data_IF_272079639273
#
_entry.id   IF_272079639273
#
_cell.length_a   1.000
_cell.length_b   1.000
_cell.length_c   1.000
_cell.angle_alpha   90.00
_cell.angle_beta   90.00
_cell.angle_gamma   90.00
#
_symmetry.space_group_name_H-M   'P 1'
#
loop_
_entity.id
_entity.type
_entity.pdbx_description
1 polymer ?
#
# COMPACT_ATOMS: atom_id res chain seq x y z
N UNK A 1 4.21 -2.32 21.24
CA UNK A 1 4.07 -1.26 19.46
C UNK A 1 5.66 -0.35 20.13
N UNK A 2 5.58 0.01 21.44
CA UNK A 2 6.81 0.90 21.73
C UNK A 2 7.99 0.01 21.54
N UNK A 3 8.62 -0.85 21.57
CA UNK A 3 9.48 -1.96 21.38
C UNK A 3 9.75 -1.40 19.58
N UNK A 4 8.94 -1.45 18.45
CA UNK A 4 9.14 -1.03 17.42
C UNK A 4 9.81 -0.11 16.85
N UNK A 5 8.91 0.90 17.82
CA UNK A 5 8.87 2.83 17.56
C UNK A 5 10.50 3.10 18.31
N UNK A 6 10.71 2.36 18.78
CA UNK A 6 12.33 2.71 19.71
C UNK A 6 13.29 2.30 18.72
N UNK A 7 12.98 1.10 18.45
CA UNK A 7 14.35 0.71 17.49
C UNK A 7 14.35 1.17 16.08
N UNK A 8 12.87 1.98 15.29
CA UNK A 8 12.96 2.50 14.35
C UNK A 8 13.42 3.62 14.78
N UNK A 9 13.52 4.14 15.80
CA UNK A 9 14.05 6.03 15.90
C UNK A 9 15.74 5.51 16.03
N UNK A 10 16.22 4.38 16.72
CA UNK A 10 17.45 4.04 16.99
C UNK A 10 18.22 3.98 15.51
N UNK A 11 17.55 2.94 14.47
CA UNK A 11 17.81 2.50 13.34
C UNK A 11 17.94 3.70 12.32
N UNK A 12 17.08 4.70 12.39
CA UNK A 12 17.04 5.84 11.99
C UNK A 12 18.07 6.94 11.71
N UNK A 13 18.77 7.07 13.22
CA UNK A 13 20.08 7.85 14.06
C UNK A 13 20.91 6.97 13.45
N UNK A 14 21.50 5.97 13.50
CA UNK A 14 21.99 5.10 12.92
C UNK A 14 22.73 5.49 11.54
N UNK A 15 21.51 5.36 10.54
CA UNK A 15 21.17 5.82 9.10
C UNK A 15 21.57 7.10 8.61
N UNK A 16 21.20 8.14 9.72
CA UNK A 16 21.71 9.23 9.15
C UNK A 16 22.83 9.74 9.93
N UNK A 17 23.86 9.47 10.40
CA UNK A 17 25.24 9.33 10.59
C UNK A 17 26.04 8.50 10.04
N UNK A 18 25.57 7.49 9.13
CA UNK A 18 26.01 7.13 7.88
C UNK A 18 25.84 8.09 6.56
N UNK A 19 24.70 8.60 6.54
CA UNK A 19 24.59 9.36 5.31
C UNK A 19 25.44 10.81 5.69
N UNK A 20 25.44 11.16 6.68
CA UNK A 20 26.49 12.32 6.78
C UNK A 20 28.33 12.05 6.67
N UNK A 21 28.81 10.66 7.48
CA UNK A 21 29.98 9.76 7.14
C UNK A 21 30.17 9.61 5.29
N UNK A 22 28.86 9.63 4.71
CA UNK A 22 29.26 9.31 3.25
C UNK A 22 29.57 10.39 2.44
N UNK A 23 28.52 11.37 3.10
CA UNK A 23 28.69 12.48 2.23
C UNK A 23 30.42 13.30 2.54
N UNK A 24 30.42 13.41 3.60
CA UNK A 24 31.90 14.21 4.27
C UNK A 24 32.84 13.00 3.10
N UNK A 25 32.83 11.85 2.63
CA UNK A 25 34.21 11.12 2.25
C UNK A 25 33.54 11.91 0.45
N UNK A 26 32.81 12.16 0.28
CA UNK A 26 32.85 12.49 -0.90
C UNK A 26 31.68 11.14 -1.48
N UNK A 27 31.43 10.15 -0.97
CA UNK A 27 30.32 8.46 -1.62
C UNK A 27 28.90 9.04 -1.87
N UNK A 28 28.90 9.78 -2.78
CA UNK A 28 27.31 10.32 -2.57
C UNK A 28 26.34 9.30 -3.51
N UNK A 29 27.00 8.17 -3.92
CA UNK A 29 26.37 6.90 -4.39
C UNK A 29 25.42 6.40 -3.26
N UNK A 30 26.29 6.28 -2.09
CA UNK A 30 26.13 5.69 -0.93
C UNK A 30 25.23 6.65 0.32
N UNK A 31 25.60 7.80 0.17
CA UNK A 31 24.06 8.73 0.61
C UNK A 31 23.30 8.80 0.11
N UNK A 32 22.96 8.59 -1.61
CA UNK A 32 21.62 8.34 -2.20
C UNK A 32 21.10 7.35 -1.52
N UNK A 33 21.92 5.77 -1.82
CA UNK A 33 20.87 4.24 -0.98
C UNK A 33 20.19 4.26 0.34
N UNK A 34 21.09 5.22 1.14
CA UNK A 34 20.80 5.44 2.80
C UNK A 34 20.19 6.06 2.83
N UNK A 35 19.40 7.36 2.07
CA UNK A 35 18.85 8.21 2.00
C UNK A 35 17.02 7.58 1.75
N UNK A 36 17.37 6.56 0.68
CA UNK A 36 16.18 6.11 -0.03
C UNK A 36 15.64 4.73 1.45
N UNK A 37 16.52 3.78 2.11
CA UNK A 37 16.34 2.98 2.88
C UNK A 37 15.58 3.97 4.07
N UNK A 38 16.68 4.90 4.69
CA UNK A 38 15.64 5.97 5.70
C UNK A 38 14.32 6.32 5.15
N UNK A 39 13.79 6.66 3.86
CA UNK A 39 12.48 7.25 3.47
C UNK A 39 11.54 5.38 3.74
N UNK A 40 11.85 4.73 2.91
CA UNK A 40 11.39 3.29 3.24
C UNK A 40 11.11 3.20 4.59
N UNK A 41 12.35 3.01 5.68
CA UNK A 41 11.93 2.93 7.05
C UNK A 41 10.98 4.07 7.47
N UNK A 42 10.90 5.23 7.15
CA UNK A 42 10.23 6.42 7.75
C UNK A 42 8.57 6.52 7.33
N UNK A 43 8.30 5.61 5.87
CA UNK A 43 7.02 5.51 5.42
C UNK A 43 6.07 4.26 6.00
N UNK A 44 6.68 3.55 7.17
CA UNK A 44 5.91 2.72 7.85
C UNK A 44 5.24 1.58 7.03
N UNK A 45 5.34 1.54 6.35
CA UNK A 45 4.43 0.84 5.45
C UNK A 45 4.67 -0.57 6.08
N UNK A 46 4.08 -1.36 6.28
CA UNK A 46 3.77 -3.12 6.01
C UNK A 46 2.97 -3.67 5.26
N UNK A 47 3.58 -4.40 3.94
CA UNK A 47 2.81 -4.75 3.20
C UNK A 47 2.79 -6.30 3.71
N UNK A 48 1.46 -6.18 3.45
CA UNK A 48 1.31 -7.91 3.78
C UNK A 48 0.47 -8.20 2.87
N UNK A 49 1.16 -9.23 1.95
CA UNK A 49 0.41 -10.17 0.32
C UNK A 49 -0.48 -11.81 1.10
N UNK A 50 -1.93 -11.47 0.75
CA UNK A 50 -2.76 -12.52 1.04
C UNK A 50 -2.66 -13.57 -0.28
N UNK A 51 -2.28 -14.45 -0.30
CA UNK A 51 -1.96 -15.13 -1.55
C UNK A 51 -2.96 -16.82 -1.59
N UNK A 52 -3.03 -16.76 -2.39
CA UNK A 52 -3.73 -18.53 -2.35
C UNK A 52 -4.78 -18.64 -3.58
N UNK A 53 -5.99 -19.40 -3.74
CA UNK A 53 -6.50 -19.96 -4.79
C UNK A 53 -7.72 -18.60 -4.91
N UNK A 54 -8.44 -18.67 -6.37
CA UNK A 54 -10.32 -17.67 -5.93
C UNK A 54 -10.97 -18.54 -5.38
N UNK A 55 -11.55 -17.82 -4.17
CA UNK A 55 -12.57 -18.12 -3.34
C UNK A 55 -12.07 -18.47 -1.89
N UNK A 56 -10.65 -18.64 -1.65
CA UNK A 56 -10.31 -19.44 -0.79
C UNK A 56 -10.89 -18.32 0.67
N UNK A 57 -11.78 -17.51 0.87
CA UNK A 57 -11.65 -16.12 2.05
C UNK A 57 -10.64 -15.78 1.91
N UNK A 58 -9.63 -15.81 1.41
CA UNK A 58 -8.73 -13.81 1.76
C UNK A 58 -9.43 -13.00 1.75
N UNK A 59 -10.38 -12.25 0.74
CA UNK A 59 -10.80 -11.11 1.22
C UNK A 59 -11.43 -10.87 2.17
N UNK A 60 -12.24 -12.00 3.21
CA UNK A 60 -12.47 -12.05 4.11
C UNK A 60 -11.50 -12.09 5.42
N UNK A 61 -10.37 -12.82 5.03
CA UNK A 61 -9.12 -12.80 6.08
C UNK A 61 -8.49 -11.40 6.46
N UNK A 62 -8.63 -10.88 5.34
CA UNK A 62 -7.86 -9.23 5.54
C UNK A 62 -9.52 -8.45 5.91
N UNK A 63 -10.31 -8.52 5.94
CA UNK A 63 -11.73 -7.63 6.51
C UNK A 63 -11.52 -7.68 7.83
N UNK A 64 -11.26 -8.77 8.22
CA UNK A 64 -11.61 -9.81 9.87
C UNK A 64 -9.79 -9.12 10.44
N UNK A 65 -9.20 -9.15 9.61
CA UNK A 65 -7.55 -8.90 10.43
C UNK A 65 -7.67 -7.42 10.16
N UNK A 66 -8.29 -6.24 9.80
CA UNK A 66 -8.03 -5.09 9.68
C UNK A 66 -9.65 -4.16 10.93
N UNK A 67 -10.34 -5.42 11.68
CA UNK A 67 -11.71 -5.03 12.14
C UNK A 67 -12.73 -4.21 10.99
N UNK A 68 -12.45 -4.08 9.89
CA UNK A 68 -13.13 -3.01 8.84
C UNK A 68 -14.42 -4.44 8.10
N UNK A 69 -15.30 -4.60 8.49
CA UNK A 69 -16.39 -5.74 7.18
C UNK A 69 -16.36 -4.23 6.24
N UNK A 70 -16.41 -5.69 5.05
CA UNK A 70 -16.93 -4.54 3.70
C UNK A 70 -16.41 -3.98 2.97
N UNK A 71 -15.12 -4.09 3.66
CA UNK A 71 -13.77 -3.14 2.93
C UNK A 71 -13.52 -3.65 1.84
N UNK A 72 -12.96 -4.96 1.16
CA UNK A 72 -12.69 -5.82 0.31
C UNK A 72 -13.89 -6.64 0.16
N UNK A 73 -14.83 -6.03 -1.28
CA UNK A 73 -15.38 -7.52 -1.97
C UNK A 73 -15.82 -8.72 -1.51
N UNK A 74 -16.14 -9.45 -0.52
CA UNK A 74 -16.42 -10.78 -0.54
C UNK A 74 -18.00 -10.77 -1.31
N UNK A 75 -17.28 -11.62 -2.54
CA UNK A 75 -17.96 -12.69 -3.43
C UNK A 75 -17.73 -13.55 -4.32
N UNK A 76 -18.52 -14.47 -4.54
CA UNK A 76 -18.23 -15.91 -4.96
C UNK A 76 -17.88 -15.83 -6.16
N UNK A 77 -18.11 -14.76 -7.62
CA UNK A 77 -18.18 -14.72 -8.42
C UNK A 77 -16.74 -13.63 -8.95
N UNK A 78 -15.79 -14.41 -9.33
CA UNK A 78 -14.46 -13.40 -9.97
C UNK A 78 -13.82 -12.90 -8.86
N UNK A 79 -13.18 -12.95 -8.25
CA UNK A 79 -12.40 -12.18 -7.32
C UNK A 79 -11.33 -12.10 -7.27
N UNK A 80 -10.68 -10.40 -7.72
CA UNK A 80 -9.89 -9.72 -7.70
C UNK A 80 -8.89 -9.33 -8.87
N UNK A 81 -8.83 -8.87 -9.74
CA UNK A 81 -7.78 -8.35 -10.84
C UNK A 81 -7.17 -7.34 -10.36
N UNK A 82 -7.35 -6.74 -9.81
CA UNK A 82 -6.96 -5.51 -8.72
C UNK A 82 -5.77 -5.72 -7.87
N UNK A 83 -4.61 -5.05 -7.86
CA UNK A 83 -3.56 -4.75 -6.89
C UNK A 83 -4.41 -3.66 -5.71
N UNK A 84 -4.84 -4.07 -4.35
CA UNK A 84 -5.30 -3.08 -3.84
C UNK A 84 -4.29 -2.56 -2.33
N UNK A 85 -4.11 -1.72 -2.46
CA UNK A 85 -3.18 -1.16 -1.43
C UNK A 85 -3.69 -0.41 -0.09
N UNK A 86 -3.62 -0.97 1.50
CA UNK A 86 -4.29 0.10 1.98
C UNK A 86 -3.09 0.20 2.89
N UNK A 87 -3.38 1.47 3.52
CA UNK A 87 -2.40 2.22 4.73
C UNK A 87 -3.19 2.66 5.29
N UNK A 88 -2.43 3.74 6.56
CA UNK A 88 -3.18 4.14 7.73
C UNK A 88 -3.16 5.84 7.58
N UNK A 89 -4.10 6.30 7.53
CA UNK A 89 -4.28 7.83 7.65
C UNK A 89 -5.36 8.73 8.41
N UNK A 90 -5.27 9.73 8.99
CA UNK A 90 -5.95 10.58 9.75
C UNK A 90 -7.73 10.33 9.32
N UNK A 91 -7.71 10.39 7.78
CA UNK A 91 -9.06 10.51 7.19
C UNK A 91 -9.15 9.72 6.24
N UNK A 92 -10.44 9.00 5.80
CA UNK A 92 -10.30 7.60 5.18
C UNK A 92 -10.40 8.38 3.70
N UNK A 93 -9.66 8.48 2.71
CA UNK A 93 -9.68 8.51 1.66
C UNK A 93 -9.42 6.88 0.31
N UNK A 94 -10.39 7.13 -0.51
CA UNK A 94 -10.50 5.96 -1.00
C UNK A 94 -10.09 6.44 -2.64
N UNK A 95 -9.49 6.27 -2.85
CA UNK A 95 -8.67 6.77 -4.57
C UNK A 95 -8.21 5.21 -5.70
N UNK A 96 -8.80 5.43 -6.79
CA UNK A 96 -8.61 4.75 -7.96
C UNK A 96 -7.75 5.46 -8.68
N UNK A 97 -6.26 4.84 -8.76
CA UNK A 97 -5.46 5.25 -9.98
C UNK A 97 -5.36 4.27 -10.98
N UNK A 98 -5.59 5.17 -12.62
CA UNK A 98 -5.84 4.74 -13.47
C UNK A 98 -5.16 5.29 -14.99
N UNK A 99 -4.65 4.66 -15.41
CA UNK A 99 -3.68 4.75 -16.38
C UNK A 99 -2.92 3.62 -16.91
N UNK A 100 -2.16 4.32 -17.83
CA UNK A 100 -0.24 3.52 -18.07
C UNK A 100 0.76 3.75 -17.21
N UNK A 101 1.65 3.30 -17.46
CA UNK A 101 3.49 3.61 -16.63
C UNK A 101 3.79 4.90 -16.91
N UNK A 102 3.53 5.83 -16.28
CA UNK A 102 4.28 7.49 -16.43
C UNK A 102 3.46 8.39 -16.62
N UNK A 103 1.50 7.87 -16.96
CA UNK A 103 0.40 8.44 -17.20
C UNK A 103 -0.68 7.85 -16.12
N UNK A 104 -0.92 8.15 -14.62
CA UNK A 104 -1.45 7.77 -13.38
C UNK A 104 -2.11 8.77 -13.48
N UNK A 105 -3.19 8.61 -13.12
CA UNK A 105 -4.50 9.58 -12.84
C UNK A 105 -5.01 9.08 -11.80
N UNK A 106 -5.27 9.84 -10.76
CA UNK A 106 -5.98 9.52 -9.38
C UNK A 106 -7.05 9.72 -9.37
N UNK A 107 -8.27 9.18 -8.94
CA UNK A 107 -9.33 9.70 -9.00
C UNK A 107 -10.11 9.44 -7.12
N UNK A 108 -10.34 10.53 -7.03
CA UNK A 108 -11.06 10.00 -5.69
C UNK A 108 -12.72 9.25 -5.57
N UNK A 109 -13.12 8.01 -4.60
CA UNK A 109 -14.30 7.58 -5.42
C UNK A 109 -15.01 7.42 -3.25
N UNK A 110 -15.82 7.05 -3.54
CA UNK A 110 -16.70 6.51 -2.71
C UNK A 110 -16.35 5.11 -2.01
N UNK A 111 -16.59 4.35 -0.86
CA UNK A 111 -16.50 3.33 -0.32
C UNK A 111 -17.15 2.63 -1.17
N UNK A 112 -18.85 2.75 -0.84
CA UNK A 112 -19.33 1.80 -1.95
C UNK A 112 -18.70 1.89 -3.20
N UNK A 113 -18.62 2.76 -3.97
CA UNK A 113 -17.56 2.58 -5.69
C UNK A 113 -16.85 1.93 -5.62
N UNK A 114 -15.55 1.39 -4.40
CA UNK A 114 -14.99 0.24 -4.69
C UNK A 114 -15.32 -0.57 -5.33
N UNK A 115 -16.48 -1.78 -4.42
CA UNK A 115 -17.33 -3.28 -5.56
C UNK A 115 -17.33 -2.90 -7.31
N UNK A 116 -16.88 -1.29 -7.72
CA UNK A 116 -17.17 -1.05 -9.41
C UNK A 116 -15.90 -1.43 -9.80
N UNK A 117 -15.21 -1.08 -9.36
CA UNK A 117 -13.60 -1.13 -10.05
C UNK A 117 -12.77 -2.24 -9.61
N UNK A 118 -13.26 -3.26 -8.48
CA UNK A 118 -12.49 -4.17 -7.84
C UNK A 118 -13.26 -5.58 -8.40
N UNK A 119 -14.21 -5.31 -9.19
CA UNK A 119 -14.87 -6.59 -9.56
C UNK A 119 -14.71 -7.04 -10.81
N UNK A 120 -14.84 -8.42 -11.06
CA UNK A 120 -14.40 -8.32 -12.94
C UNK A 120 -15.44 -8.00 -13.72
N UNK A 121 -16.84 -7.90 -12.68
CA UNK A 121 -18.29 -8.37 -13.86
C UNK A 121 -18.14 -6.37 -13.92
N UNK A 122 -17.46 -5.57 -13.34
CA UNK A 122 -17.58 -3.94 -13.78
C UNK A 122 -16.31 -3.46 -13.88
N UNK A 123 -15.61 -4.58 -14.40
CA UNK A 123 -13.91 -3.92 -14.58
C UNK A 123 -13.53 -5.25 -15.61
N UNK A 124 -13.78 -5.82 -16.36
CA UNK A 124 -13.38 -6.98 -16.98
C UNK A 124 -12.48 -7.27 -17.51
N UNK A 125 -11.11 -8.11 -16.66
CA UNK A 125 -10.17 -7.88 -17.89
C UNK A 125 -9.00 -6.75 -16.84
N UNK A 126 -9.06 -6.30 -15.86
CA UNK A 126 -9.16 -4.87 -15.46
C UNK A 126 -8.84 -3.84 -16.53
N UNK A 127 -9.90 -3.79 -17.84
CA UNK A 127 -9.66 -2.79 -19.02
C UNK A 127 -9.66 -1.76 -18.79
N UNK A 128 -9.98 -1.03 -17.25
CA UNK A 128 -9.71 0.52 -16.91
C UNK A 128 -8.44 0.72 -16.12
N UNK A 129 -7.79 -0.56 -16.53
CA UNK A 129 -6.13 -0.48 -15.70
C UNK A 129 -5.81 0.69 -14.60
N UNK A 130 -6.99 -0.47 -13.46
CA UNK A 130 -7.26 0.86 -12.51
C UNK A 130 -5.92 0.27 -11.61
N UNK A 131 -6.39 0.73 -10.60
CA UNK A 131 -5.59 0.17 -9.38
C UNK A 131 -6.10 1.08 -7.55
N UNK A 132 -6.63 0.36 -7.10
CA UNK A 132 -7.05 1.14 -5.76
C UNK A 132 -6.22 1.10 -4.68
N UNK A 133 -6.53 2.28 -3.78
CA UNK A 133 -5.50 2.67 -2.79
C UNK A 133 -6.99 3.19 -1.70
N UNK A 134 -6.74 3.15 -0.66
CA UNK A 134 -7.51 2.95 0.59
C UNK A 134 -6.70 3.26 1.90
N UNK A 135 -7.39 4.76 2.37
CA UNK A 135 -6.98 5.59 3.56
C UNK A 135 -7.63 4.65 4.74
N UNK A 136 -7.32 3.82 5.26
CA UNK A 136 -8.17 3.48 6.43
C UNK A 136 -7.90 4.20 7.91
N UNK A 137 -9.00 4.21 8.64
CA UNK A 137 -8.68 4.86 9.58
C UNK A 137 -8.07 4.11 10.67
#
# INVERSE_FOLDING_TARGET
>A
MLAFTQYKNSALLLIRSAIDLAQSQGEDSIAGELEEAAKHLTEEKIYIVACGEFKQGKSSFINALLDEPNLFPVDIDITTNLVSTISYGPHEVVEVLAGETGNIVSKAISRDEIATFSTEQKNKDNGKRSTNHVLAQ
#
